data_IF_841319892300
#
_entry.id   IF_841319892300
#
_cell.length_a   1.000
_cell.length_b   1.000
_cell.length_c   1.000
_cell.angle_alpha   90.00
_cell.angle_beta   90.00
_cell.angle_gamma   90.00
#
_symmetry.space_group_name_H-M   'P 1'
#
loop_
_entity.id
_entity.type
_entity.pdbx_description
1 polymer ?
#
# COMPACT_ATOMS: atom_id res chain seq x y z
N UNK A 1 -14.68 -6.03 15.04
CA UNK A 1 -13.82 -6.71 15.97
C UNK A 1 -12.12 -6.71 15.76
N UNK A 2 -11.15 -6.22 16.97
CA UNK A 2 -10.34 -5.88 17.08
C UNK A 2 -9.55 -7.47 17.03
N UNK A 3 -8.86 -7.90 16.21
CA UNK A 3 -7.88 -8.91 16.25
C UNK A 3 -6.22 -8.31 17.03
N UNK A 4 -5.72 -8.89 17.27
CA UNK A 4 -4.37 -8.77 17.72
C UNK A 4 -3.56 -7.95 17.23
N UNK A 5 -3.73 -8.11 15.47
CA UNK A 5 -2.96 -7.31 14.92
C UNK A 5 -3.47 -6.04 14.57
N UNK A 6 -4.69 -5.74 14.29
CA UNK A 6 -4.96 -4.47 14.30
C UNK A 6 -5.19 -4.01 15.54
N UNK A 7 -5.06 -4.20 16.98
CA UNK A 7 -4.64 -3.45 17.72
C UNK A 7 -3.70 -2.81 17.83
N UNK A 8 -2.72 -3.03 17.44
CA UNK A 8 -1.45 -2.33 17.26
C UNK A 8 -1.61 -0.85 16.71
N UNK A 9 -2.36 -1.22 15.61
CA UNK A 9 -2.98 0.22 14.85
C UNK A 9 -4.30 1.30 15.53
N UNK A 10 -4.89 0.39 16.13
CA UNK A 10 -5.55 1.03 17.20
C UNK A 10 -5.43 2.40 17.92
N UNK A 11 -5.71 3.10 17.49
CA UNK A 11 -5.78 4.88 18.17
C UNK A 11 -6.99 5.29 19.36
N UNK A 12 -7.14 5.89 20.62
CA UNK A 12 -7.84 6.30 21.12
C UNK A 12 -8.66 7.39 20.33
N UNK A 13 -9.25 7.59 19.58
CA UNK A 13 -10.02 8.76 19.14
C UNK A 13 -11.56 8.84 19.14
N UNK A 14 -12.39 9.59 19.21
CA UNK A 14 -14.01 9.88 18.84
C UNK A 14 -13.87 9.84 17.13
N UNK A 15 -13.57 9.33 16.29
CA UNK A 15 -13.76 9.39 14.78
C UNK A 15 -13.78 8.03 14.83
N UNK A 16 -14.67 7.87 13.82
CA UNK A 16 -15.33 6.52 13.41
C UNK A 16 -15.45 6.17 11.60
N UNK A 17 -15.54 6.69 11.07
CA UNK A 17 -15.06 6.77 9.28
C UNK A 17 -14.43 7.33 8.96
N UNK A 18 -14.13 6.66 7.81
CA UNK A 18 -12.96 7.09 6.88
C UNK A 18 -12.86 8.60 6.45
N UNK A 19 -14.20 9.31 6.56
CA UNK A 19 -14.52 10.62 6.27
C UNK A 19 -14.10 11.38 7.40
N UNK A 20 -13.78 10.98 8.29
CA UNK A 20 -13.59 11.35 9.64
C UNK A 20 -12.09 11.55 9.62
N UNK A 21 -11.24 10.66 9.04
CA UNK A 21 -9.88 10.21 9.53
C UNK A 21 -8.84 10.98 8.18
N UNK A 22 -9.76 11.12 7.20
CA UNK A 22 -8.85 11.31 5.99
C UNK A 22 -8.55 12.79 5.46
N UNK A 23 -9.53 13.78 6.43
CA UNK A 23 -9.01 14.83 6.29
C UNK A 23 -7.25 15.51 6.53
N UNK A 24 -6.89 15.73 5.91
CA UNK A 24 -5.33 16.45 6.15
C UNK A 24 -4.51 15.08 6.50
N UNK A 25 -4.88 14.11 5.69
CA UNK A 25 -4.07 13.03 6.00
C UNK A 25 -2.83 12.58 4.26
N UNK A 26 -1.86 12.72 4.97
CA UNK A 26 -0.74 12.84 3.96
C UNK A 26 -0.74 11.14 2.92
N UNK A 27 -1.02 10.11 3.88
CA UNK A 27 -1.22 8.82 3.39
C UNK A 27 -2.47 7.94 3.21
N UNK A 28 -2.83 7.51 2.13
CA UNK A 28 -3.75 6.43 2.30
C UNK A 28 -3.01 5.29 1.71
N UNK A 29 -3.18 3.85 2.84
CA UNK A 29 -3.37 2.26 2.12
C UNK A 29 -4.15 2.14 2.92
N UNK A 30 -4.47 1.24 1.27
CA UNK A 30 -5.77 0.68 1.38
C UNK A 30 -5.36 -0.63 1.36
N UNK A 31 -6.28 -1.75 1.83
CA UNK A 31 -6.17 -3.27 1.86
C UNK A 31 -7.72 -3.85 2.16
N UNK A 32 -8.89 -3.40 1.73
CA UNK A 32 -9.80 -3.80 2.76
C UNK A 32 -10.71 -4.46 1.14
N UNK A 33 -11.37 -3.65 0.19
CA UNK A 33 -12.38 -4.27 -0.83
C UNK A 33 -12.62 -2.70 -1.49
N UNK A 34 -12.91 -3.33 -2.60
CA UNK A 34 -13.21 -2.82 -3.67
C UNK A 34 -13.73 -1.25 -3.73
N UNK A 35 -13.57 0.01 -4.46
CA UNK A 35 -14.28 1.07 -4.11
C UNK A 35 -15.33 1.56 -2.84
N UNK A 36 -14.19 1.67 -1.91
CA UNK A 36 -14.54 2.20 -0.77
C UNK A 36 -14.10 2.87 -0.23
N UNK A 37 -13.09 3.95 -1.43
CA UNK A 37 -12.90 5.25 -0.95
C UNK A 37 -13.34 6.32 -2.05
N UNK A 38 -14.40 7.15 -1.61
CA UNK A 38 -14.95 7.78 -2.32
C UNK A 38 -14.05 9.05 -2.95
N UNK A 39 -14.61 9.32 -4.03
CA UNK A 39 -13.40 10.31 -4.67
C UNK A 39 -13.54 11.63 -3.79
N UNK A 40 -14.29 11.88 -3.71
CA UNK A 40 -14.42 13.47 -3.04
C UNK A 40 -13.59 13.47 -1.60
N UNK A 41 -13.45 11.97 -0.86
CA UNK A 41 -12.31 11.97 0.19
C UNK A 41 -11.07 12.63 -0.04
N UNK A 42 -10.76 12.16 -1.40
CA UNK A 42 -9.10 12.66 -2.05
C UNK A 42 -9.27 14.06 -1.55
N UNK A 43 -10.12 15.21 -1.70
CA UNK A 43 -10.01 16.87 -1.87
C UNK A 43 -9.68 16.97 -0.29
N UNK A 44 -9.98 15.97 0.91
CA UNK A 44 -9.96 16.53 2.16
C UNK A 44 -8.57 16.10 2.44
N UNK A 45 -8.08 15.23 1.93
CA UNK A 45 -6.55 14.59 2.05
C UNK A 45 -5.40 15.74 1.96
N UNK A 46 -4.20 15.69 2.39
CA UNK A 46 -3.32 16.53 2.32
C UNK A 46 -2.38 17.13 0.98
N UNK A 47 -2.09 17.93 1.25
CA UNK A 47 -1.15 18.35 -0.60
C UNK A 47 -0.26 17.06 -1.20
N UNK A 48 -0.41 16.82 -2.27
CA UNK A 48 0.50 15.70 -2.89
C UNK A 48 0.43 14.53 -2.23
N UNK A 49 -0.52 13.84 -1.37
CA UNK A 49 -0.83 13.04 -1.23
C UNK A 49 -0.28 11.85 -1.75
N UNK A 50 -0.27 10.54 -0.92
CA UNK A 50 -0.09 9.52 -1.57
C UNK A 50 -1.69 8.46 -1.57
N UNK A 51 -1.34 7.83 -2.43
CA UNK A 51 -2.50 6.94 -2.26
C UNK A 51 -2.70 5.78 -2.71
N UNK A 52 -2.21 4.44 -1.88
CA UNK A 52 -2.59 2.87 -2.77
C UNK A 52 -3.40 2.34 -2.15
N UNK A 53 -4.01 2.03 -3.25
CA UNK A 53 -5.36 1.06 -3.62
C UNK A 53 -5.19 0.08 -3.52
N UNK A 54 -4.85 -1.07 -2.88
CA UNK A 54 -4.15 -2.33 -2.96
C UNK A 54 -5.10 -3.78 -2.80
N UNK A 55 -6.47 -3.71 -2.79
CA UNK A 55 -7.51 -4.31 -2.63
C UNK A 55 -7.09 -5.07 -4.10
N UNK A 56 -7.31 -6.24 -4.26
CA UNK A 56 -7.84 -6.95 -5.25
C UNK A 56 -8.85 -7.69 -5.66
N UNK A 57 -9.68 -8.24 -6.24
CA UNK A 57 -9.20 -7.90 -7.26
C UNK A 57 -9.24 -5.81 -8.20
N UNK A 58 -10.23 -5.43 -7.32
CA UNK A 58 -10.44 -3.97 -7.56
C UNK A 58 -10.31 -3.08 -6.19
N UNK A 59 -9.06 -2.22 -6.65
CA UNK A 59 -8.92 -1.19 -6.12
C UNK A 59 -9.98 -0.50 -4.93
N UNK A 60 -9.76 0.16 -4.43
CA UNK A 60 -10.99 1.21 -3.21
C UNK A 60 -10.76 2.03 -4.14
N UNK A 61 -10.26 2.70 -4.93
CA UNK A 61 -11.04 3.48 -5.93
C UNK A 61 -9.87 3.34 -6.79
N UNK A 62 -10.89 3.70 -8.55
CA UNK A 62 -9.55 3.41 -9.74
C UNK A 62 -8.91 4.60 -10.07
N UNK A 63 -7.75 4.42 -10.60
CA UNK A 63 -6.93 5.96 -11.11
C UNK A 63 -7.60 6.55 -11.53
N UNK A 64 -8.46 6.62 -12.56
CA UNK A 64 -9.20 7.28 -13.52
C UNK A 64 -10.38 8.54 -12.69
N UNK A 65 -11.12 7.80 -11.52
CA UNK A 65 -11.72 8.18 -10.13
C UNK A 65 -11.01 9.28 -9.86
N UNK A 66 -9.86 8.93 -9.52
CA UNK A 66 -8.98 9.69 -8.44
C UNK A 66 -8.10 10.58 -8.99
N UNK A 67 -7.55 10.63 -10.66
CA UNK A 67 -7.39 11.33 -11.50
C UNK A 67 -8.27 12.66 -11.43
N UNK A 68 -9.66 12.54 -11.65
CA UNK A 68 -10.50 13.11 -12.15
C UNK A 68 -11.39 14.09 -11.36
N UNK A 69 -10.59 14.30 -9.51
CA UNK A 69 -10.95 14.79 -8.57
C UNK A 69 -9.71 15.59 -8.07
N UNK A 70 -8.20 15.16 -8.93
CA UNK A 70 -7.14 15.71 -8.26
C UNK A 70 -6.09 15.54 -9.21
N UNK A 71 -5.13 15.92 -9.39
CA UNK A 71 -3.86 15.33 -10.34
C UNK A 71 -2.46 15.07 -9.75
N UNK A 72 -2.74 15.82 -8.17
CA UNK A 72 -1.09 16.19 -7.54
C UNK A 72 -0.98 14.88 -6.73
N UNK A 73 -1.70 14.10 -6.79
CA UNK A 73 -1.01 12.84 -5.91
C UNK A 73 -0.17 11.50 -6.62
N UNK A 74 -0.07 11.08 -5.58
CA UNK A 74 0.94 10.04 -6.04
C UNK A 74 -0.17 8.55 -6.34
N UNK A 75 -1.00 7.90 -7.26
CA UNK A 75 -1.00 7.04 -6.91
C UNK A 75 -0.61 5.47 -7.42
N UNK A 76 -0.66 4.21 -6.71
CA UNK A 76 -0.94 3.01 -6.63
C UNK A 76 -1.82 1.96 -6.33
N UNK A 77 -1.84 0.84 -7.34
CA UNK A 77 -2.87 0.16 -7.03
C UNK A 77 -1.92 -1.20 -6.60
N UNK A 78 -2.92 -2.58 -6.79
CA UNK A 78 -2.38 -4.36 -6.90
C UNK A 78 -2.19 -4.37 -8.52
N UNK A 79 -2.78 -3.61 -9.14
CA UNK A 79 -3.09 -4.45 -10.57
C UNK A 79 -1.99 -4.08 -11.29
N UNK A 80 -1.44 -5.05 -12.32
CA UNK A 80 -0.53 -4.31 -13.15
C UNK A 80 -0.62 -4.22 -14.53
N UNK A 81 -1.61 -3.60 -15.01
CA UNK A 81 -3.02 -3.17 -15.85
C UNK A 81 -2.47 -1.27 -15.24
N UNK A 82 -2.04 -0.64 -14.45
CA UNK A 82 -2.22 0.68 -13.96
C UNK A 82 -0.52 0.83 -13.92
N UNK A 83 -0.33 2.03 -14.20
CA UNK A 83 1.12 2.59 -13.67
C UNK A 83 1.16 2.99 -11.90
N UNK A 84 2.50 2.31 -11.46
CA UNK A 84 2.88 2.61 -10.07
C UNK A 84 2.51 1.07 -9.21
N UNK A 85 2.16 -0.13 -10.37
CA UNK A 85 1.73 -1.31 -9.36
C UNK A 85 2.76 -1.25 -8.16
N UNK A 86 1.52 -1.51 -7.20
CA UNK A 86 2.09 -2.57 -6.07
C UNK A 86 1.70 -3.74 -5.87
N UNK A 87 3.16 -4.30 -5.81
CA UNK A 87 2.71 -5.93 -6.40
C UNK A 87 2.79 -6.64 -4.92
N UNK A 88 1.64 -7.19 -4.55
CA UNK A 88 1.34 -8.08 -3.47
C UNK A 88 2.65 -9.25 -3.35
N UNK A 89 3.01 -9.93 -4.60
CA UNK A 89 3.88 -10.81 -4.49
C UNK A 89 4.69 -10.75 -5.00
N UNK A 90 5.74 -9.52 -5.51
CA UNK A 90 7.30 -8.88 -5.58
C UNK A 90 7.94 -10.10 -4.49
N UNK A 91 7.65 -10.06 -3.36
CA UNK A 91 8.48 -10.56 -2.29
C UNK A 91 8.40 -12.50 -2.32
N UNK A 92 7.48 -12.42 -2.42
CA UNK A 92 6.87 -14.25 -2.93
C UNK A 92 7.32 -14.79 -4.33
N UNK A 93 8.11 -15.61 -4.28
CA UNK A 93 8.77 -16.81 -3.45
C UNK A 93 9.76 -16.61 -2.58
N UNK A 94 10.78 -15.21 -3.29
CA UNK A 94 11.97 -15.32 -3.18
C UNK A 94 12.11 -15.16 -1.36
N UNK A 95 11.22 -14.90 -0.41
CA UNK A 95 11.59 -14.49 0.49
C UNK A 95 11.68 -15.87 1.59
N UNK A 96 10.87 -17.46 0.60
CA UNK A 96 11.01 -17.99 1.23
C UNK A 96 12.62 -19.29 0.59
N UNK A 97 13.03 -18.60 -0.66
CA UNK A 97 13.93 -18.94 -0.91
C UNK A 97 15.24 -18.95 -0.30
N UNK A 98 14.93 -17.45 -0.06
CA UNK A 98 16.28 -17.40 1.26
C UNK A 98 16.10 -17.95 2.52
N UNK A 99 15.21 -17.62 3.10
CA UNK A 99 14.49 -18.73 4.38
C UNK A 99 15.32 -20.00 4.59
N UNK A 100 15.06 -20.73 3.13
CA UNK A 100 15.67 -22.43 3.08
C UNK A 100 16.78 -22.29 3.01
N UNK A 101 17.67 -21.59 2.26
CA UNK A 101 19.14 -21.57 1.85
C UNK A 101 20.01 -21.20 3.35
N UNK A 102 19.72 -20.91 4.10
CA UNK A 102 19.87 -20.74 5.34
C UNK A 102 19.44 -21.33 6.30
N UNK A 103 18.79 -22.74 5.71
CA UNK A 103 18.04 -23.35 6.81
C UNK A 103 17.38 -22.61 8.19
N UNK A 104 16.54 -21.51 7.77
CA UNK A 104 15.72 -20.75 8.77
C UNK A 104 14.49 -21.55 9.32
N UNK A 105 14.42 -21.67 10.49
CA UNK A 105 13.07 -22.41 11.15
C UNK A 105 12.21 -21.45 11.55
N UNK A 106 12.09 -19.77 10.91
CA UNK A 106 10.95 -18.85 10.71
C UNK A 106 11.28 -18.03 9.55
N UNK A 107 10.35 -17.27 9.22
CA UNK A 107 10.56 -15.73 9.00
C UNK A 107 10.29 -14.34 9.69
N UNK A 108 11.35 -14.44 10.33
CA UNK A 108 11.16 -13.38 11.19
C UNK A 108 10.95 -12.10 10.78
N UNK A 109 10.88 -10.76 11.81
CA UNK A 109 10.80 -9.29 11.14
C UNK A 109 11.95 -9.17 10.66
N UNK A 110 13.05 -9.21 10.88
CA UNK A 110 14.35 -8.87 10.84
C UNK A 110 14.67 -9.41 9.18
N UNK A 111 14.17 -10.60 8.68
CA UNK A 111 14.19 -11.37 7.62
C UNK A 111 13.35 -10.03 6.31
N UNK A 112 11.95 -10.10 7.28
CA UNK A 112 11.05 -9.06 6.22
C UNK A 112 11.72 -7.60 6.07
N UNK A 113 12.03 -7.25 6.60
CA UNK A 113 12.75 -5.97 7.05
C UNK A 113 14.09 -5.93 5.87
N UNK A 114 14.95 -6.44 5.99
CA UNK A 114 15.73 -6.75 5.21
C UNK A 114 15.61 -7.44 3.59
N UNK A 115 14.28 -7.88 3.53
CA UNK A 115 13.69 -7.99 1.90
C UNK A 115 13.39 -6.17 1.65
N UNK A 116 12.42 -5.64 2.41
CA UNK A 116 12.27 -4.48 2.28
C UNK A 116 13.11 -3.54 1.89
N UNK A 117 14.55 -3.37 2.39
CA UNK A 117 15.72 -2.65 2.14
C UNK A 117 16.05 -3.36 0.78
N UNK A 118 16.48 -4.62 0.20
CA UNK A 118 16.60 -5.17 -0.60
C UNK A 118 15.58 -4.60 -2.14
N UNK A 119 14.46 -4.70 -2.08
CA UNK A 119 13.67 -4.27 -3.03
C UNK A 119 13.66 -2.83 -3.44
N UNK A 120 13.81 -1.83 -1.77
CA UNK A 120 14.27 -0.40 -1.95
C UNK A 120 15.37 0.31 -2.96
N UNK A 121 16.25 -1.10 -2.40
CA UNK A 121 17.81 0.00 -3.19
C UNK A 121 18.01 -0.72 -4.33
N UNK A 122 17.46 -1.82 -5.17
CA UNK A 122 17.27 -2.61 -6.85
C UNK A 122 16.08 -0.87 -7.23
N UNK A 123 15.04 -1.12 -6.68
CA UNK A 123 14.66 -0.02 -7.10
C UNK A 123 15.11 1.67 -7.71
N UNK A 124 16.22 2.24 -6.77
CA UNK A 124 17.47 3.23 -7.13
C UNK A 124 18.21 3.05 -8.08
N UNK A 125 18.14 1.67 -8.56
CA UNK A 125 18.82 1.35 -10.02
C UNK A 125 18.13 1.98 -11.51
N UNK A 126 19.36 1.93 -12.48
CA UNK A 126 18.55 2.33 -13.72
C UNK A 126 17.80 1.28 -13.82
N UNK A 127 16.79 1.68 -14.55
CA UNK A 127 15.60 0.57 -15.22
C UNK A 127 16.65 0.05 -16.57
N UNK A 128 16.69 -1.12 -16.94
CA UNK A 128 16.83 -1.62 -18.11
C UNK A 128 16.15 -0.89 -19.17
N UNK A 129 16.76 -0.99 -20.35
CA UNK A 129 15.90 -0.55 -21.85
C UNK A 129 15.84 -2.39 -22.32
N UNK A 130 14.24 -2.16 -22.33
CA UNK A 130 13.58 -3.22 -23.04
C UNK A 130 14.13 -3.26 -24.02
#
# INVERSE_FOLDING_TARGET
>A
DLNEYKQVFANNTDKRTLEDVIEGADLFLGGSGPNLLPAEALKLMADKPIVFACSNPDPEIKPELAHAVRDDLIMGTGRSDYPNQVNNVLCFPFIFRGALDVRASEINDEMKLAAVEAIRELAKEPVPEA
#
